data_IF_345423551300
#
_entry.id   IF_345423551300
#
_cell.length_a   1.000
_cell.length_b   1.000
_cell.length_c   1.000
_cell.angle_alpha   90.00
_cell.angle_beta   90.00
_cell.angle_gamma   90.00
#
_symmetry.space_group_name_H-M   'P 1'
#
loop_
_entity.id
_entity.type
_entity.pdbx_description
1 polymer ?
#
# COMPACT_ATOMS: atom_id res chain seq x y z
N UNK A 1 7.48 -30.33 -9.73
CA UNK A 1 6.98 -29.39 -8.72
C UNK A 1 6.04 -30.22 -8.52
N UNK A 2 6.04 -30.74 -7.13
CA UNK A 2 4.85 -31.55 -6.76
C UNK A 2 3.71 -31.00 -5.96
N UNK A 3 2.55 -31.53 -6.57
CA UNK A 3 0.72 -31.17 -6.23
C UNK A 3 1.23 -31.12 -4.52
N UNK A 4 2.19 -31.59 -3.25
CA UNK A 4 1.46 -31.15 -1.96
C UNK A 4 2.10 -30.04 -1.70
N UNK A 5 2.82 -28.93 -2.77
CA UNK A 5 3.34 -28.06 -2.45
C UNK A 5 2.07 -26.64 -2.55
N UNK A 6 1.48 -26.95 -3.63
CA UNK A 6 0.04 -25.91 -3.28
C UNK A 6 -1.10 -25.87 -2.59
N UNK A 7 -0.88 -27.15 -1.87
CA UNK A 7 -1.97 -27.16 -0.29
C UNK A 7 -1.71 -25.93 0.80
N UNK A 8 -0.40 -25.62 0.95
CA UNK A 8 -0.16 -24.45 2.00
C UNK A 8 0.10 -23.18 2.10
N UNK A 9 0.05 -22.48 0.52
CA UNK A 9 -0.32 -21.01 0.34
C UNK A 9 -1.56 -20.70 0.64
N UNK A 10 -1.27 -19.25 1.93
CA UNK A 10 -2.46 -18.56 2.29
C UNK A 10 -3.37 -18.43 1.80
N UNK A 11 -4.38 -18.36 1.75
CA UNK A 11 -5.83 -18.07 1.24
C UNK A 11 -6.23 -16.02 1.61
N UNK A 12 -6.04 -15.86 1.02
CA UNK A 12 -6.98 -14.53 1.29
C UNK A 12 -8.39 -14.16 2.01
N UNK A 13 -9.25 -15.62 2.13
CA UNK A 13 -10.45 -15.36 2.56
C UNK A 13 -10.45 -16.58 3.28
N UNK A 14 -11.26 -16.77 4.66
CA UNK A 14 -11.64 -17.91 5.07
C UNK A 14 -13.32 -18.00 5.71
N UNK A 15 -13.87 -19.05 5.57
CA UNK A 15 -15.13 -19.22 5.67
C UNK A 15 -15.49 -19.66 7.46
N UNK A 16 -16.70 -18.36 7.52
CA UNK A 16 -17.28 -18.55 9.12
C UNK A 16 -18.52 -18.70 9.22
N UNK A 17 -18.96 -19.74 10.40
CA UNK A 17 -20.35 -19.54 10.54
C UNK A 17 -20.67 -18.27 11.70
N UNK A 18 -21.75 -17.72 11.13
CA UNK A 18 -22.28 -16.67 11.59
C UNK A 18 -23.71 -16.75 11.92
N UNK A 19 -24.09 -15.76 12.74
CA UNK A 19 -25.33 -15.66 13.10
C UNK A 19 -26.05 -14.17 12.30
N UNK A 20 -26.95 -14.34 11.44
CA UNK A 20 -27.86 -13.19 11.46
C UNK A 20 -28.96 -12.74 11.97
N UNK A 21 -29.27 -11.17 12.76
CA UNK A 21 -30.19 -11.12 13.37
C UNK A 21 -31.12 -9.98 12.07
N UNK A 22 -32.31 -10.22 11.70
CA UNK A 22 -33.02 -9.72 10.94
C UNK A 22 -34.43 -9.51 11.06
N UNK A 23 -35.06 -8.42 11.00
CA UNK A 23 -36.63 -8.04 11.67
C UNK A 23 -36.87 -9.69 12.92
N UNK A 24 -36.16 -8.92 14.18
CA UNK A 24 -36.05 -9.96 15.30
C UNK A 24 -36.27 -11.81 14.97
N UNK A 25 -35.99 -12.19 13.96
CA UNK A 25 -35.09 -13.37 13.59
C UNK A 25 -33.83 -13.59 13.36
N UNK A 26 -33.08 -14.69 14.29
CA UNK A 26 -32.28 -15.14 14.59
C UNK A 26 -32.14 -16.58 13.27
N UNK A 27 -31.04 -16.47 12.40
CA UNK A 27 -30.43 -17.27 11.25
C UNK A 27 -29.29 -17.41 11.33
N UNK A 28 -28.52 -18.74 11.22
CA UNK A 28 -27.22 -19.08 10.98
C UNK A 28 -26.85 -19.30 9.64
N UNK A 29 -25.79 -18.35 8.87
CA UNK A 29 -25.66 -18.86 7.52
C UNK A 29 -23.89 -18.92 7.39
N UNK A 30 -23.03 -19.21 6.40
CA UNK A 30 -21.62 -19.02 6.06
C UNK A 30 -21.23 -17.62 5.60
N UNK A 31 -20.30 -16.92 6.41
CA UNK A 31 -19.64 -15.74 5.23
C UNK A 31 -18.45 -15.91 5.72
N UNK A 32 -17.67 -14.72 4.72
CA UNK A 32 -16.49 -14.74 4.35
C UNK A 32 -15.66 -13.79 4.88
N UNK A 33 -14.76 -14.21 5.99
CA UNK A 33 -13.96 -13.33 6.34
C UNK A 33 -12.33 -13.01 5.51
N UNK A 34 -11.75 -12.07 6.19
CA UNK A 34 -11.04 -11.29 5.20
C UNK A 34 -9.42 -12.39 5.85
N UNK A 35 -8.60 -13.56 5.57
CA UNK A 35 -7.41 -13.65 6.17
C UNK A 35 -6.61 -12.60 6.57
N UNK A 36 -6.04 -12.43 7.46
CA UNK A 36 -5.31 -11.34 8.36
C UNK A 36 -4.16 -12.28 9.47
N UNK A 37 -3.07 -12.07 8.38
CA UNK A 37 -1.73 -13.11 9.15
C UNK A 37 -0.76 -11.89 9.19
N UNK A 38 0.70 -12.36 10.12
CA UNK A 38 2.03 -11.51 10.38
C UNK A 38 2.64 -12.28 8.76
N UNK A 39 3.38 -10.87 8.42
CA UNK A 39 4.45 -11.43 7.30
C UNK A 39 5.36 -10.43 7.73
N UNK A 40 6.89 -11.00 8.02
CA UNK A 40 7.99 -10.49 8.36
C UNK A 40 8.85 -10.19 7.09
N UNK A 41 9.72 -9.46 7.16
CA UNK A 41 10.44 -8.97 5.99
C UNK A 41 11.61 -9.00 6.77
N UNK A 42 12.61 -9.78 6.17
CA UNK A 42 14.19 -9.97 6.50
C UNK A 42 15.28 -9.78 5.60
N UNK A 43 15.73 -8.89 6.01
CA UNK A 43 17.07 -8.89 4.97
C UNK A 43 18.33 -9.70 5.18
N UNK A 44 18.51 -10.60 4.38
CA UNK A 44 19.81 -11.48 4.05
C UNK A 44 21.17 -11.05 4.21
N UNK A 45 22.01 -9.68 4.09
CA UNK A 45 22.79 -8.95 4.24
C UNK A 45 22.42 -7.83 4.08
N UNK A 46 22.61 -6.98 5.69
CA UNK A 46 22.95 -7.64 6.74
C UNK A 46 21.50 -8.37 7.25
N UNK A 47 21.79 -9.67 7.92
CA UNK A 47 20.88 -10.67 8.56
C UNK A 47 19.83 -9.54 9.87
N UNK A 48 19.02 -9.15 8.83
CA UNK A 48 18.17 -8.33 10.03
C UNK A 48 16.39 -8.16 9.61
N UNK A 49 15.68 -8.43 10.69
CA UNK A 49 14.60 -8.05 10.26
C UNK A 49 14.25 -6.52 10.21
N UNK A 50 13.37 -6.17 8.78
CA UNK A 50 13.00 -5.02 9.18
C UNK A 50 11.62 -4.25 9.37
N UNK A 51 11.08 -5.58 9.01
CA UNK A 51 9.16 -5.46 9.29
C UNK A 51 8.45 -6.86 9.82
N UNK A 52 7.85 -6.16 10.40
CA UNK A 52 6.69 -7.21 10.64
C UNK A 52 4.90 -6.18 10.50
N UNK A 53 4.52 -6.79 9.68
CA UNK A 53 2.78 -6.10 9.72
C UNK A 53 2.09 -7.13 9.33
N UNK A 54 0.72 -6.98 10.16
CA UNK A 54 -0.50 -7.40 9.62
C UNK A 54 -1.36 -8.09 8.01
N UNK A 55 -1.06 -8.88 7.09
CA UNK A 55 -1.60 -8.83 5.69
C UNK A 55 -2.58 -9.24 5.56
N UNK A 56 -3.21 -8.95 4.18
CA UNK A 56 -3.94 -10.09 3.43
C UNK A 56 -3.14 -11.28 3.07
N UNK A 57 -3.07 -12.41 3.00
CA UNK A 57 -1.98 -13.18 2.04
C UNK A 57 -2.42 -12.78 0.44
N UNK A 58 -1.74 -13.19 -0.64
CA UNK A 58 -1.45 -13.36 -2.26
C UNK A 58 -0.78 -12.05 -2.72
N UNK A 59 -0.29 -11.56 -2.54
CA UNK A 59 0.67 -10.24 -2.84
C UNK A 59 2.15 -9.79 -2.22
N UNK A 60 2.64 -10.77 -1.77
CA UNK A 60 3.66 -10.51 -0.59
C UNK A 60 4.64 -9.91 -1.08
N UNK A 61 5.48 -10.31 -2.23
CA UNK A 61 6.36 -10.06 -2.67
C UNK A 61 6.28 -8.04 -3.38
N UNK A 62 4.97 -7.69 -3.71
CA UNK A 62 4.32 -6.60 -3.84
C UNK A 62 4.20 -6.16 -2.59
N UNK A 63 4.02 -6.56 -1.29
CA UNK A 63 4.12 -5.94 -0.33
C UNK A 63 5.84 -5.32 -0.01
N UNK A 64 6.41 -6.61 -0.18
CA UNK A 64 7.95 -6.15 0.23
C UNK A 64 8.42 -4.69 -0.50
N UNK A 65 8.55 -5.59 -1.76
CA UNK A 65 8.74 -4.54 -2.40
C UNK A 65 8.94 -2.71 -2.62
N UNK A 66 7.61 -2.88 -2.20
CA UNK A 66 6.59 -1.46 -2.11
C UNK A 66 7.01 -0.96 -0.55
N UNK A 67 7.45 -1.52 0.15
CA UNK A 67 7.60 -1.18 1.34
C UNK A 67 9.35 -0.83 1.64
N UNK A 68 9.61 -1.63 1.11
CA UNK A 68 11.46 -1.24 0.78
C UNK A 68 11.50 0.26 0.16
N UNK A 69 11.13 0.24 -0.93
CA UNK A 69 11.19 1.37 -1.60
C UNK A 69 10.71 2.76 -0.72
N UNK A 70 9.40 2.27 -0.69
CA UNK A 70 8.69 3.33 0.46
C UNK A 70 9.37 4.26 1.74
N UNK A 71 10.18 3.02 2.21
CA UNK A 71 11.35 3.11 3.08
C UNK A 71 12.50 4.04 3.00
N UNK A 72 12.84 3.78 1.44
CA UNK A 72 13.89 4.30 0.91
C UNK A 72 15.14 3.46 0.85
N UNK A 73 14.68 2.03 1.23
CA UNK A 73 15.78 1.08 0.98
C UNK A 73 16.66 0.35 0.03
N UNK A 74 15.61 0.73 -1.04
CA UNK A 74 15.73 0.28 -2.52
C UNK A 74 14.89 1.77 -3.44
N UNK A 75 15.71 1.62 -4.26
CA UNK A 75 15.34 2.98 -5.10
C UNK A 75 14.72 2.14 -6.76
N UNK A 76 15.40 0.91 -7.16
CA UNK A 76 14.55 0.31 -7.94
C UNK A 76 14.33 -1.26 -8.46
N UNK A 77 13.80 -1.69 -8.92
CA UNK A 77 13.78 -3.45 -9.02
C UNK A 77 15.28 -4.32 -8.89
N UNK A 78 16.42 -3.28 -9.32
CA UNK A 78 17.36 -4.34 -9.91
C UNK A 78 18.47 -4.21 -8.59
N UNK A 79 17.86 -3.59 -7.68
CA UNK A 79 18.07 -3.36 -5.84
C UNK A 79 18.05 -4.74 -5.28
N UNK A 80 17.33 -5.35 -5.61
CA UNK A 80 16.82 -6.69 -5.31
C UNK A 80 17.22 -7.74 -5.88
N UNK A 81 18.11 -8.72 -5.60
CA UNK A 81 18.79 -9.52 -5.83
C UNK A 81 17.71 -11.29 -6.02
N UNK A 82 17.19 -11.23 -4.83
CA UNK A 82 16.01 -12.52 -4.71
C UNK A 82 15.11 -11.87 -3.91
N UNK A 83 14.47 -12.56 -3.52
CA UNK A 83 13.36 -12.74 -2.70
C UNK A 83 12.61 -14.03 -3.08
N UNK A 84 11.95 -14.57 -1.45
CA UNK A 84 11.98 -16.34 -1.28
C UNK A 84 11.22 -15.98 0.07
N UNK A 85 10.03 -16.77 0.07
CA UNK A 85 9.69 -17.35 1.11
C UNK A 85 10.74 -18.24 2.44
N UNK A 86 10.78 -18.31 3.52
CA UNK A 86 11.45 -18.92 4.04
C UNK A 86 10.24 -20.02 4.93
N UNK A 87 10.90 -21.07 4.21
CA UNK A 87 10.41 -22.23 4.36
C UNK A 87 11.32 -23.86 5.15
N UNK A 88 11.96 -23.40 5.52
CA UNK A 88 12.98 -24.27 6.40
C UNK A 88 12.19 -25.09 7.17
N UNK A 89 12.74 -25.74 7.35
CA UNK A 89 12.27 -27.16 8.09
C UNK A 89 12.23 -26.96 9.62
N UNK A 90 12.92 -26.21 10.49
CA UNK A 90 12.99 -25.64 11.77
C UNK A 90 11.82 -25.21 12.01
N UNK A 91 10.83 -23.98 11.31
CA UNK A 91 10.10 -23.05 11.18
C UNK A 91 8.91 -24.15 11.53
N UNK A 92 8.11 -23.77 12.46
CA UNK A 92 6.58 -24.45 12.14
C UNK A 92 6.07 -24.75 10.92
N UNK A 93 5.21 -25.24 10.79
CA UNK A 93 4.41 -25.21 9.39
C UNK A 93 3.52 -24.53 9.07
N UNK A 94 2.69 -23.75 10.21
CA UNK A 94 2.24 -22.60 10.27
C UNK A 94 2.83 -20.95 10.01
N UNK A 95 4.03 -21.32 9.78
CA UNK A 95 4.65 -19.89 9.80
C UNK A 95 5.66 -19.84 8.28
N UNK A 96 5.18 -21.09 7.73
CA UNK A 96 5.90 -21.10 6.46
C UNK A 96 4.88 -20.19 6.04
N UNK A 97 5.64 -19.33 4.75
CA UNK A 97 4.68 -17.70 3.97
C UNK A 97 4.73 -17.00 4.58
N UNK A 98 4.87 -16.91 6.37
CA UNK A 98 4.97 -15.78 6.97
C UNK A 98 6.00 -15.13 7.00
N UNK A 99 7.16 -15.47 6.70
CA UNK A 99 8.22 -15.14 6.60
C UNK A 99 9.02 -14.48 4.92
N UNK A 100 9.23 -13.88 4.38
CA UNK A 100 9.81 -13.23 3.17
C UNK A 100 11.51 -12.46 3.33
N UNK A 101 12.50 -13.61 2.91
CA UNK A 101 14.05 -13.15 3.14
C UNK A 101 14.31 -12.17 1.70
N UNK A 102 15.02 -11.57 1.49
CA UNK A 102 15.03 -10.21 0.78
C UNK A 102 16.38 -10.17 0.86
N UNK A 103 17.20 -10.63 -0.56
CA UNK A 103 18.94 -10.20 -1.01
C UNK A 103 18.46 -9.38 -1.47
N UNK A 104 19.47 -8.38 -1.25
CA UNK A 104 19.98 -7.08 -1.80
C UNK A 104 21.09 -6.96 -2.78
N UNK A 105 21.61 -5.86 -3.33
CA UNK A 105 22.56 -6.40 -4.08
C UNK A 105 23.79 -5.93 -3.14
N UNK A 106 24.98 -6.36 -3.61
CA UNK A 106 25.63 -6.44 -2.35
C UNK A 106 26.49 -4.70 -1.68
N UNK A 107 26.53 -4.81 -3.36
CA UNK A 107 26.88 -2.94 -3.32
C UNK A 107 25.79 -1.71 -2.31
N UNK A 108 25.10 -1.99 -2.08
CA UNK A 108 23.72 -1.34 -1.20
C UNK A 108 24.22 -1.76 0.01
N UNK A 109 23.94 -0.18 0.80
CA UNK A 109 24.75 -0.48 2.34
C UNK A 109 22.93 0.55 2.76
N UNK A 110 21.72 -0.11 2.87
CA UNK A 110 20.91 0.46 3.62
C UNK A 110 21.15 0.76 4.84
N UNK A 111 20.49 2.19 5.63
CA UNK A 111 20.75 2.98 6.71
C UNK A 111 19.59 2.56 7.16
N UNK A 112 19.68 1.10 7.87
CA UNK A 112 18.29 0.23 8.85
C UNK A 112 18.22 1.39 10.31
N UNK A 113 19.09 1.74 10.87
CA UNK A 113 18.69 2.31 11.89
C UNK A 113 17.21 3.16 12.06
N UNK A 114 17.02 3.70 10.75
CA UNK A 114 16.05 4.79 10.48
C UNK A 114 14.76 3.90 10.48
N UNK A 115 14.74 2.85 9.81
CA UNK A 115 13.63 1.58 10.04
C UNK A 115 13.01 1.10 11.65
N UNK A 116 14.11 0.97 12.28
CA UNK A 116 13.80 0.47 13.88
C UNK A 116 12.79 1.71 14.48
N UNK A 117 12.96 3.05 14.12
CA UNK A 117 12.94 3.40 14.65
C UNK A 117 11.17 3.92 14.42
N UNK A 118 10.82 4.08 12.68
CA UNK A 118 9.48 3.46 12.41
C UNK A 118 8.56 2.24 13.02
N UNK A 119 9.30 1.49 12.87
CA UNK A 119 8.65 -0.01 13.55
C UNK A 119 8.06 0.25 15.54
N UNK A 120 8.66 1.01 16.21
CA UNK A 120 7.86 1.45 16.75
C UNK A 120 7.01 2.50 17.25
N UNK A 121 7.31 3.33 16.38
CA UNK A 121 6.30 4.97 16.76
C UNK A 121 4.88 5.03 15.50
N UNK A 122 4.98 3.57 14.58
CA UNK A 122 3.44 3.93 13.80
C UNK A 122 2.50 2.93 15.03
N UNK A 123 2.81 2.54 15.90
CA UNK A 123 1.81 2.49 17.15
C UNK A 123 1.20 3.56 17.82
N UNK A 124 2.02 4.55 17.99
CA UNK A 124 1.77 4.97 19.14
C UNK A 124 2.46 6.20 19.40
N UNK A 125 1.71 7.19 19.37
CA UNK A 125 2.52 8.91 19.37
C UNK A 125 3.41 9.39 18.37
N UNK A 126 2.64 10.34 17.47
CA UNK A 126 2.92 11.54 17.32
C UNK A 126 4.49 11.81 16.91
N UNK A 127 5.31 11.47 15.78
CA UNK A 127 6.55 11.58 15.05
C UNK A 127 6.21 13.18 14.99
N UNK A 128 6.81 14.42 15.79
CA UNK A 128 6.65 15.53 14.95
C UNK A 128 6.68 15.60 13.49
N UNK A 129 5.57 16.24 13.05
CA UNK A 129 5.55 16.55 11.57
C UNK A 129 7.07 17.33 10.74
N UNK A 130 7.45 17.73 11.36
CA UNK A 130 9.03 18.46 10.73
C UNK A 130 10.05 17.53 10.58
N UNK A 131 10.05 16.48 11.76
CA UNK A 131 10.70 15.28 11.78
C UNK A 131 10.74 14.27 10.22
N UNK A 132 9.65 14.17 10.33
CA UNK A 132 9.18 13.72 9.02
C UNK A 132 9.08 14.20 7.72
N UNK A 133 8.97 15.20 7.70
CA UNK A 133 9.28 16.44 5.95
C UNK A 133 11.11 16.47 5.87
N UNK A 134 11.46 16.32 7.70
CA UNK A 134 12.97 16.55 6.95
C UNK A 134 13.47 15.73 6.07
N UNK A 135 12.91 14.05 6.69
CA UNK A 135 12.96 12.69 6.79
C UNK A 135 13.18 12.78 5.06
N UNK A 136 12.25 13.49 4.24
CA UNK A 136 11.78 13.33 3.15
C UNK A 136 12.79 14.03 2.01
N UNK A 137 13.03 15.22 2.61
CA UNK A 137 14.37 15.94 2.43
C UNK A 137 15.92 15.03 2.05
N UNK A 138 15.92 14.47 3.15
CA UNK A 138 17.42 13.41 3.14
C UNK A 138 17.14 12.41 2.34
N UNK A 139 15.95 11.79 2.03
CA UNK A 139 15.79 10.69 1.05
C UNK A 139 15.78 11.53 -0.49
N UNK A 140 15.97 12.91 -0.18
CA UNK A 140 16.37 13.84 -1.92
C UNK A 140 15.14 13.88 -2.32
N UNK A 141 13.85 13.50 -2.17
CA UNK A 141 12.52 13.95 -2.65
C UNK A 141 12.38 15.37 -2.83
N UNK A 142 11.98 15.86 -4.40
CA UNK A 142 11.80 16.89 -4.18
C UNK A 142 10.48 17.29 -4.76
N UNK A 143 9.73 18.50 -5.06
CA UNK A 143 8.61 18.39 -5.40
C UNK A 143 7.98 18.07 -6.85
N UNK A 144 6.97 16.88 -6.82
CA UNK A 144 5.83 16.56 -7.82
C UNK A 144 5.97 17.31 -9.14
N UNK A 145 6.45 17.98 -9.94
CA UNK A 145 6.29 19.21 -10.86
C UNK A 145 5.66 18.31 -11.62
N UNK A 146 4.15 18.62 -12.42
CA UNK A 146 3.45 17.94 -13.46
C UNK A 146 3.03 19.45 -14.12
N UNK A 147 2.64 19.53 -15.42
CA UNK A 147 1.84 19.95 -16.64
C UNK A 147 -0.02 19.43 -16.28
N UNK A 148 0.19 18.07 -15.95
CA UNK A 148 -1.11 17.43 -16.05
C UNK A 148 -2.35 18.11 -15.37
N UNK A 149 -3.40 17.99 -16.04
CA UNK A 149 -4.76 18.62 -16.18
C UNK A 149 -5.52 17.20 -16.24
N UNK A 150 -6.51 17.27 -15.17
CA UNK A 150 -7.52 16.25 -14.95
C UNK A 150 -8.83 16.73 -15.19
N UNK A 151 -9.47 16.38 -15.31
CA UNK A 151 -11.33 16.90 -15.90
C UNK A 151 -11.41 16.31 -14.56
N UNK A 152 -12.55 17.29 -13.84
CA UNK A 152 -13.73 16.51 -12.47
C UNK A 152 -14.46 15.62 -13.05
N UNK A 153 -15.13 15.08 -13.99
CA UNK A 153 -15.87 13.79 -14.68
C UNK A 153 -14.96 13.17 -14.53
N UNK A 154 -14.11 13.00 -14.89
CA UNK A 154 -12.99 11.62 -14.55
C UNK A 154 -12.60 11.50 -13.61
N UNK A 155 -12.05 12.29 -12.66
CA UNK A 155 -12.13 11.87 -10.90
C UNK A 155 -13.36 11.64 -10.01
N UNK A 156 -14.45 11.71 -10.49
CA UNK A 156 -15.66 11.12 -10.32
C UNK A 156 -16.02 9.87 -10.40
N UNK A 157 -15.14 9.37 -11.58
CA UNK A 157 -16.09 7.75 -12.11
C UNK A 157 -14.51 7.15 -11.26
N UNK A 158 -13.99 7.26 -10.77
CA UNK A 158 -12.30 6.73 -10.13
C UNK A 158 -13.15 5.44 -8.98
N UNK A 159 -13.78 6.10 -8.26
CA UNK A 159 -14.61 5.33 -7.23
C UNK A 159 -15.61 4.29 -7.58
N UNK A 160 -16.11 4.33 -8.25
CA UNK A 160 -16.68 3.13 -9.32
C UNK A 160 -16.39 2.47 -9.72
N UNK A 161 -14.81 2.69 -10.59
CA UNK A 161 -14.08 1.75 -11.48
C UNK A 161 -13.01 0.85 -10.45
N UNK A 162 -12.93 1.54 -9.00
CA UNK A 162 -12.20 0.98 -7.65
C UNK A 162 -12.98 -0.54 -6.93
N UNK A 163 -14.09 0.47 -6.96
CA UNK A 163 -15.21 -0.51 -6.40
C UNK A 163 -15.29 -2.05 -7.53
N UNK A 164 -15.77 -2.19 -8.52
CA UNK A 164 -15.80 -3.37 -9.67
C UNK A 164 -14.84 -3.93 -9.60
N UNK A 165 -13.67 -3.67 -9.59
CA UNK A 165 -12.22 -3.88 -9.45
C UNK A 165 -11.67 -5.01 -8.15
N UNK A 166 -12.53 -4.55 -7.24
CA UNK A 166 -12.23 -5.37 -5.53
C UNK A 166 -13.25 -6.77 -5.68
N UNK A 167 -12.34 -7.79 -6.24
CA UNK A 167 -13.04 -8.98 -6.14
C UNK A 167 -13.15 -9.73 -4.43
N UNK A 168 -11.94 -9.05 -3.67
CA UNK A 168 -11.97 -9.64 -2.66
C UNK A 168 -13.01 -9.10 -1.39
N UNK A 169 -13.07 -7.48 -1.27
CA UNK A 169 -14.11 -6.64 -0.71
C UNK A 169 -15.31 -7.34 -1.06
N UNK A 170 -15.59 -7.19 -2.15
CA UNK A 170 -17.07 -7.68 -2.68
C UNK A 170 -17.59 -8.66 -1.85
N UNK A 171 -16.84 -10.16 -1.65
CA UNK A 171 -17.15 -11.07 -0.67
C UNK A 171 -16.83 -11.07 0.64
N UNK A 172 -15.53 -10.27 1.61
CA UNK A 172 -15.62 -10.10 2.66
C UNK A 172 -16.16 -8.46 3.37
N UNK A 173 -15.88 -7.28 2.24
CA UNK A 173 -16.23 -6.21 2.72
C UNK A 173 -15.38 -5.46 4.15
N UNK A 174 -14.05 -6.56 4.18
CA UNK A 174 -12.89 -6.22 5.33
C UNK A 174 -11.81 -5.92 4.91
N UNK A 175 -11.43 -5.42 3.23
CA UNK A 175 -10.55 -5.17 3.14
C UNK A 175 -10.38 -3.27 2.53
N UNK A 176 -9.47 -3.02 2.33
CA UNK A 176 -8.64 -1.55 1.83
C UNK A 176 -8.08 -1.72 0.62
N UNK A 177 -8.62 -0.83 -0.49
CA UNK A 177 -7.75 -1.11 -1.92
C UNK A 177 -6.80 0.51 -2.38
N UNK A 178 -5.82 0.19 -3.13
CA UNK A 178 -5.30 1.01 -3.73
C UNK A 178 -5.35 0.73 -4.92
N UNK A 179 -5.44 1.51 -6.00
CA UNK A 179 -5.67 1.21 -7.28
C UNK A 179 -4.86 2.30 -8.26
N UNK A 180 -3.86 2.20 -9.11
CA UNK A 180 -3.40 3.04 -10.21
C UNK A 180 -3.68 3.72 -11.52
N UNK A 181 -3.60 4.58 -11.80
CA UNK A 181 -5.03 4.77 -12.89
C UNK A 181 -4.06 5.64 -13.97
N UNK A 182 -3.78 5.72 -14.95
CA UNK A 182 -3.34 6.59 -15.72
C UNK A 182 -4.42 7.59 -16.01
N UNK A 183 -3.69 8.96 -16.77
CA UNK A 183 -4.06 9.99 -16.92
C UNK A 183 -5.39 10.38 -17.80
N UNK A 184 -5.88 9.38 -18.59
CA UNK A 184 -7.27 9.19 -19.23
C UNK A 184 -8.29 7.95 -18.00
N UNK A 185 -7.93 7.70 -17.02
CA UNK A 185 -8.49 7.12 -16.55
C UNK A 185 -9.11 5.64 -16.18
N UNK A 186 -8.14 5.19 -17.02
CA UNK A 186 -7.89 3.55 -17.13
C UNK A 186 -7.39 3.19 -15.50
N UNK A 187 -7.90 1.77 -15.67
CA UNK A 187 -7.01 1.08 -14.30
C UNK A 187 -6.30 0.10 -14.60
N UNK A 188 -4.95 0.76 -14.15
CA UNK A 188 -3.99 -0.03 -14.65
C UNK A 188 -3.13 -1.09 -13.51
N UNK A 189 -3.44 -0.91 -12.21
CA UNK A 189 -3.24 -1.83 -11.32
C UNK A 189 -3.79 -1.35 -10.18
N UNK A 190 -4.54 -2.76 -9.62
CA UNK A 190 -5.26 -2.99 -7.87
C UNK A 190 -4.68 -3.96 -7.12
N UNK A 191 -4.72 -3.53 -5.85
CA UNK A 191 -3.95 -3.85 -4.92
C UNK A 191 -5.15 -4.01 -3.27
N UNK A 192 -5.40 -5.04 -2.95
CA UNK A 192 -6.29 -4.98 -1.56
C UNK A 192 -5.30 -5.61 -0.42
N UNK A 193 -5.41 -4.97 0.45
CA UNK A 193 -5.02 -5.45 1.78
C UNK A 193 -5.72 -5.23 3.21
N UNK A 194 -5.63 -5.79 4.39
CA UNK A 194 -6.46 -5.30 5.58
C UNK A 194 -6.20 -4.24 5.93
N UNK A 195 -4.61 -3.74 5.49
CA UNK A 195 -3.83 -2.58 6.08
C UNK A 195 -4.20 -1.68 4.89
N UNK A 196 -4.77 -0.60 4.97
CA UNK A 196 -4.31 0.74 4.05
C UNK A 196 -3.15 1.03 3.26
N UNK A 197 -2.13 1.11 4.29
CA UNK A 197 -0.75 1.28 4.53
C UNK A 197 -0.32 0.05 2.87
N UNK A 198 -0.23 -0.94 3.81
CA UNK A 198 -0.22 -2.04 3.13
C UNK A 198 -0.67 -2.36 1.38
N UNK A 199 -1.64 -1.98 1.46
CA UNK A 199 -2.30 -2.13 0.05
C UNK A 199 -1.84 -1.03 -0.78
N UNK A 200 -1.09 0.22 -0.15
CA UNK A 200 -0.45 0.88 -0.93
C UNK A 200 0.73 0.23 -1.72
N UNK A 201 1.78 0.14 -0.14
CA UNK A 201 2.78 -0.82 -0.54
C UNK A 201 2.45 -1.88 -1.84
N UNK A 202 1.80 -2.72 -1.46
CA UNK A 202 1.81 -3.81 -2.86
C UNK A 202 1.30 -3.24 -4.00
N UNK A 203 0.63 -1.46 -4.60
CA UNK A 203 0.41 -1.29 -5.36
C UNK A 203 1.74 -0.65 -5.94
N UNK A 204 2.45 0.12 -4.87
CA UNK A 204 3.99 0.69 -5.74
C UNK A 204 4.84 -0.30 -5.89
N UNK A 205 5.28 -1.84 -5.40
CA UNK A 205 5.56 -2.94 -5.06
C UNK A 205 5.37 -3.17 -6.40
N UNK A 206 3.97 -3.67 -6.85
CA UNK A 206 3.75 -4.21 -8.36
C UNK A 206 4.65 -3.20 -9.67
N UNK A 207 4.44 -2.34 -9.04
CA UNK A 207 4.93 -1.25 -10.75
C UNK A 207 6.12 -1.29 -10.34
N UNK A 208 7.23 -1.28 -9.26
CA UNK A 208 8.87 -1.98 -9.36
C UNK A 208 8.97 -2.97 -10.08
N UNK A 209 8.55 -4.35 -9.57
CA UNK A 209 8.47 -5.50 -9.76
C UNK A 209 8.38 -5.19 -11.46
N UNK A 210 7.72 -4.96 -11.64
CA UNK A 210 7.32 -4.77 -13.25
C UNK A 210 7.77 -3.36 -14.32
N UNK A 211 8.76 -3.17 -13.86
CA UNK A 211 9.82 -1.65 -13.91
C UNK A 211 8.64 -0.48 -14.76
N UNK A 212 7.91 -0.08 -13.85
CA UNK A 212 7.38 1.10 -14.02
C UNK A 212 7.33 2.27 -13.62
N UNK A 213 8.29 2.15 -13.05
CA UNK A 213 8.75 3.37 -12.06
C UNK A 213 8.97 4.49 -12.77
N UNK A 214 9.46 5.68 -12.68
CA UNK A 214 8.30 6.40 -11.07
C UNK A 214 6.64 6.30 -12.38
N UNK A 215 5.96 6.63 -11.19
CA UNK A 215 4.27 6.63 -11.56
C UNK A 215 4.11 8.25 -11.77
N UNK A 216 4.97 9.04 -12.55
CA UNK A 216 4.97 10.57 -12.61
C UNK A 216 3.35 11.26 -13.31
N UNK A 217 2.99 10.01 -14.31
CA UNK A 217 1.97 10.11 -15.03
C UNK A 217 0.94 9.33 -14.72
N UNK A 218 0.60 9.32 -13.35
CA UNK A 218 -0.78 8.56 -12.92
C UNK A 218 -1.51 9.19 -11.67
N UNK A 219 -2.42 8.81 -11.45
CA UNK A 219 -3.38 8.60 -10.44
C UNK A 219 -3.75 7.56 -9.89
N UNK A 220 -3.11 8.15 -8.46
CA UNK A 220 -3.53 7.00 -7.04
C UNK A 220 -4.66 7.05 -6.56
N UNK A 221 -5.39 6.00 -6.68
CA UNK A 221 -6.60 6.46 -5.58
C UNK A 221 -6.71 5.19 -4.42
N UNK A 222 -7.28 5.61 -3.07
CA UNK A 222 -6.71 4.73 -2.28
C UNK A 222 -8.82 4.97 -1.78
N UNK A 223 -8.83 3.61 -1.00
CA UNK A 223 -10.43 3.68 -0.25
C UNK A 223 -10.87 4.14 0.96
N UNK A 224 -9.24 4.15 1.61
CA UNK A 224 -9.13 4.53 3.01
C UNK A 224 -8.93 6.19 3.27
N UNK A 225 -8.56 6.48 4.58
CA UNK A 225 -7.86 8.01 4.61
C UNK A 225 -6.90 8.29 4.26
N UNK A 226 -6.55 9.73 3.70
CA UNK A 226 -5.05 10.02 3.20
C UNK A 226 -4.16 10.08 4.88
N UNK A 227 -3.27 9.55 5.14
CA UNK A 227 -2.48 9.77 6.37
C UNK A 227 -1.25 10.45 5.75
N UNK A 228 -0.36 10.86 6.52
CA UNK A 228 1.28 11.28 6.42
C UNK A 228 1.93 10.29 5.42
N UNK A 229 1.53 9.17 6.22
CA UNK A 229 2.42 8.04 5.55
C UNK A 229 1.88 7.61 4.13
N UNK A 230 0.89 7.14 4.02
CA UNK A 230 -0.21 6.94 3.15
C UNK A 230 0.38 8.25 1.51
N UNK A 231 0.87 9.80 1.74
CA UNK A 231 1.25 10.37 0.82
C UNK A 231 2.38 10.59 0.82
N UNK A 232 3.54 10.04 1.52
CA UNK A 232 4.82 9.80 1.90
C UNK A 232 5.27 8.71 0.85
N UNK A 233 4.41 7.92 1.13
CA UNK A 233 4.62 7.15 -0.32
C UNK A 233 4.41 7.12 -1.19
N UNK A 234 3.31 7.71 -1.67
CA UNK A 234 3.30 8.64 -2.77
C UNK A 234 4.35 9.68 -3.23
N UNK A 235 4.80 10.65 -2.56
CA UNK A 235 6.14 11.03 -3.32
C UNK A 235 6.88 10.86 -3.43
N UNK A 236 7.47 9.38 -2.66
CA UNK A 236 8.51 8.54 -2.99
C UNK A 236 8.39 8.15 -4.40
N UNK A 237 7.39 7.71 -4.65
CA UNK A 237 6.77 6.94 -6.17
C UNK A 237 6.88 8.05 -6.98
N UNK A 238 6.66 9.30 -6.77
CA UNK A 238 6.77 10.40 -7.42
C UNK A 238 5.20 11.15 -8.33
N UNK A 239 3.88 10.03 -7.76
CA UNK A 239 2.48 9.87 -7.83
C UNK A 239 2.31 11.54 -7.84
N UNK A 240 1.66 12.26 -8.98
CA UNK A 240 1.20 13.76 -8.80
C UNK A 240 0.28 13.89 -8.07
N UNK A 241 -0.78 13.30 -8.22
CA UNK A 241 -1.96 13.03 -8.01
C UNK A 241 -2.81 11.88 -7.12
N UNK A 242 -3.24 12.36 -5.63
CA UNK A 242 -3.75 10.96 -4.55
C UNK A 242 -5.10 11.24 -4.49
N UNK A 243 -6.28 10.57 -4.66
CA UNK A 243 -7.31 10.74 -4.67
C UNK A 243 -7.77 9.63 -2.90
N UNK A 244 -8.53 9.90 -2.57
CA UNK A 244 -9.40 8.95 -1.65
C UNK A 244 -10.61 9.10 -1.09
N UNK A 245 -11.31 8.03 -0.48
CA UNK A 245 -12.52 8.41 -0.85
C UNK A 245 -12.77 9.01 1.07
N UNK A 246 -11.88 8.79 1.71
CA UNK A 246 -11.82 9.51 3.16
C UNK A 246 -11.71 10.35 3.34
N UNK A 247 -11.20 11.09 4.69
CA UNK A 247 -10.83 12.36 4.94
C UNK A 247 -8.82 12.42 4.83
N UNK A 248 -8.21 13.79 4.60
CA UNK A 248 -6.89 13.70 4.38
C UNK A 248 -6.91 13.89 6.40
N UNK A 249 -5.60 13.88 6.43
CA UNK A 249 -5.10 14.39 8.03
C UNK A 249 -4.33 15.87 7.84
N UNK A 250 -4.10 17.01 8.58
CA UNK A 250 -3.46 18.07 8.69
C UNK A 250 -2.07 18.10 8.17
N UNK A 251 -1.32 16.99 9.03
CA UNK A 251 0.25 17.09 8.47
C UNK A 251 -0.02 16.28 6.78
N UNK A 252 -1.45 15.32 6.51
CA UNK A 252 -0.59 14.74 5.06
C UNK A 252 -0.96 16.59 3.83
N UNK A 253 -2.28 17.56 4.01
CA UNK A 253 -2.48 17.97 3.57
C UNK A 253 -1.40 18.99 3.14
N UNK A 254 -0.38 19.35 4.71
CA UNK A 254 1.27 20.05 4.54
C UNK A 254 1.51 19.58 3.67
N UNK A 255 2.09 18.24 3.68
CA UNK A 255 2.77 17.44 3.21
C UNK A 255 2.89 17.64 1.60
N UNK A 256 1.21 17.65 1.27
CA UNK A 256 0.97 17.59 -0.39
C UNK A 256 1.50 19.05 -0.94
N UNK A 257 1.06 20.35 -0.30
CA UNK A 257 1.33 21.34 -0.53
C UNK A 257 3.09 22.08 -0.63
N UNK A 258 4.16 21.29 0.03
CA UNK A 258 5.51 21.18 0.57
C UNK A 258 5.76 20.65 -1.25
N UNK A 259 5.06 19.55 -1.60
CA UNK A 259 5.82 18.42 -2.37
C UNK A 259 4.45 18.58 -3.61
N UNK A 260 3.68 19.29 -3.48
CA UNK A 260 3.19 19.48 -5.18
C UNK A 260 2.53 18.69 -5.19
N UNK A 261 1.63 17.83 -4.58
CA UNK A 261 1.17 16.57 -4.77
C UNK A 261 -0.46 17.05 -5.05
N UNK A 262 -1.25 16.89 -5.74
CA UNK A 262 -2.90 17.07 -5.71
C UNK A 262 -3.53 15.90 -4.70
N UNK A 263 -3.73 16.71 -4.03
CA UNK A 263 -5.02 15.48 -2.97
C UNK A 263 -6.16 15.99 -2.86
N UNK A 264 -6.95 15.33 -3.31
CA UNK A 264 -8.46 14.84 -3.50
C UNK A 264 -8.55 14.16 -2.16
N UNK A 265 -9.80 14.51 -1.36
CA UNK A 265 -10.20 13.68 -0.10
C UNK A 265 -12.33 13.73 -0.69
N UNK A 266 -12.59 13.07 0.43
CA UNK A 266 -14.06 12.75 0.27
C UNK A 266 -14.73 12.61 -1.30
N UNK A 267 -13.72 11.74 -2.14
CA UNK A 267 -14.05 11.16 -3.17
C UNK A 267 -15.84 9.79 -3.35
N UNK A 268 -16.84 10.59 -3.24
CA UNK A 268 -18.05 9.76 -3.04
C UNK A 268 -19.20 10.11 -3.41
N UNK A 269 -20.08 10.13 -3.58
CA UNK A 269 -21.19 10.25 -3.90
C UNK A 269 -21.74 11.96 -4.99
N UNK A 270 -20.60 11.23 -6.10
CA UNK A 270 -20.66 12.10 -6.92
C UNK A 270 -19.96 13.18 -6.53
N UNK A 271 -18.83 13.93 -5.38
CA UNK A 271 -18.62 15.08 -5.11
C UNK A 271 -17.20 14.35 -4.60
N UNK A 272 -16.16 15.40 -4.36
CA UNK A 272 -14.80 15.49 -3.95
C UNK A 272 -14.24 17.13 -3.19
N UNK A 273 -13.28 17.01 -2.33
CA UNK A 273 -12.56 18.22 -1.55
C UNK A 273 -11.49 18.40 -2.51
N UNK A 274 -10.81 19.34 -3.08
CA UNK A 274 -9.16 19.50 -3.50
C UNK A 274 -8.80 20.06 -2.29
N UNK A 275 -7.63 19.43 -1.33
CA UNK A 275 -7.29 20.06 -0.66
C UNK A 275 -5.32 21.05 -0.84
N UNK A 276 -5.20 20.56 -2.01
CA UNK A 276 -4.00 21.15 -2.92
C UNK A 276 -3.87 20.86 -4.63
N UNK A 277 -2.97 21.96 -4.98
CA UNK A 277 -2.97 21.99 -6.08
C UNK A 277 -4.40 21.82 -7.19
N UNK A 278 -5.32 22.88 -6.66
CA UNK A 278 -6.44 22.73 -7.47
C UNK A 278 -6.31 23.37 -9.18
N UNK A 279 -5.94 23.93 -9.23
CA UNK A 279 -5.61 24.11 -10.81
C UNK A 279 -5.00 23.45 -11.20
N UNK A 280 -5.04 21.89 -11.28
CA UNK A 280 -4.52 20.92 -12.22
C UNK A 280 -5.90 20.21 -12.51
N UNK A 281 -7.16 20.30 -11.50
CA UNK A 281 -8.27 20.05 -11.56
C UNK A 281 -9.40 21.09 -12.66
N UNK A 282 -9.87 20.79 -14.26
CA UNK A 282 -10.53 21.69 -14.81
C UNK A 282 -12.11 20.80 -14.98
#
# INVERSE_FOLDING_TARGET
MSLLIMKNIPKSQSKSKVWVVENGQIRSRTDFLVTEEPLEIRLVSPAQTVAVTMRTPGADFDLVAGFLYSEGVIICQEDIQQMSYCVDSDIEAEQNYNIIKVELREELKPNLPSLERHFFTSSACGVCGKTSLESLKIKGCIPVNTNIKITSELILQLPTKLKEAQNIFTKTGGLHAAALFDIEGNLLKLREDVGRHNALDKLIGSAILSKEMPLNNCIVMVSGRSSFEILQKCIMAKIPLLCAVSAPSSLAVTLAQEFKVTLIGFLRENRFNIYTEAERII
#
